data_IF_224460932598
#
_entry.id   IF_224460932598
#
_cell.length_a   1.000
_cell.length_b   1.000
_cell.length_c   1.000
_cell.angle_alpha   90.00
_cell.angle_beta   90.00
_cell.angle_gamma   90.00
#
_symmetry.space_group_name_H-M   'P 1'
#
loop_
_entity.id
_entity.type
_entity.pdbx_description
1 polymer ?
#
# COMPACT_ATOMS: atom_id res chain seq x y z
N UNK A 1 -7.56 9.19 16.16
CA UNK A 1 -7.56 8.04 16.48
C UNK A 1 -8.38 7.08 15.23
N UNK A 2 -9.77 7.82 15.12
CA UNK A 2 -10.79 7.84 14.41
C UNK A 2 -10.58 7.59 13.17
N UNK A 3 -9.87 8.43 12.70
CA UNK A 3 -9.17 8.59 11.42
C UNK A 3 -8.42 6.98 10.74
N UNK A 4 -7.53 6.77 11.45
CA UNK A 4 -6.88 5.93 11.41
C UNK A 4 -7.54 4.37 11.22
N UNK A 5 -8.34 4.22 12.05
CA UNK A 5 -9.31 3.09 12.05
C UNK A 5 -10.23 3.31 11.04
N UNK A 6 -10.93 4.12 10.61
CA UNK A 6 -11.39 4.22 9.41
C UNK A 6 -10.59 3.84 8.31
N UNK A 7 -9.51 4.53 7.89
CA UNK A 7 -8.56 4.13 6.81
C UNK A 7 -7.89 2.74 7.05
N UNK A 8 -7.73 1.90 8.02
CA UNK A 8 -7.01 0.82 8.35
C UNK A 8 -8.36 -0.31 7.61
N UNK A 9 -9.35 0.11 8.57
CA UNK A 9 -10.76 -0.91 8.34
C UNK A 9 -11.09 -0.93 6.70
N UNK A 10 -10.72 0.24 5.73
CA UNK A 10 -11.37 0.18 4.58
C UNK A 10 -9.97 -0.25 3.73
N UNK A 11 -9.19 -0.37 4.33
CA UNK A 11 -7.55 -1.13 3.61
C UNK A 11 -7.97 -2.58 3.80
N UNK A 12 -8.22 -3.05 4.65
CA UNK A 12 -8.51 -4.41 5.49
C UNK A 12 -9.60 -4.85 4.29
N UNK A 13 -10.69 -4.42 3.91
CA UNK A 13 -11.71 -4.49 2.93
C UNK A 13 -11.79 -4.49 1.92
N UNK A 14 -10.60 -3.86 1.56
CA UNK A 14 -10.21 -4.22 0.02
C UNK A 14 -8.51 -4.90 -0.06
N UNK A 15 -8.09 -5.87 1.02
CA UNK A 15 -7.00 -6.29 0.67
C UNK A 15 -6.78 -6.89 -0.15
N UNK A 16 -7.75 -7.49 -0.87
CA UNK A 16 -7.65 -8.36 -2.31
C UNK A 16 -7.07 -7.48 -3.87
N UNK A 17 -7.15 -6.60 -3.29
CA UNK A 17 -6.39 -5.67 -4.05
C UNK A 17 -5.06 -5.23 -3.96
N UNK A 18 -4.55 -5.48 -2.54
CA UNK A 18 -3.26 -5.76 -2.11
C UNK A 18 -1.94 -6.73 -2.60
N UNK A 19 -1.23 -6.56 -3.46
CA UNK A 19 -0.47 -7.26 -3.42
C UNK A 19 1.27 -7.23 -3.27
N UNK A 20 2.00 -8.00 -3.03
CA UNK A 20 3.59 -8.27 -2.58
C UNK A 20 4.37 -7.08 -3.40
N UNK A 21 5.40 -7.13 -2.24
CA UNK A 21 6.69 -6.35 -2.58
C UNK A 21 7.94 -6.99 -2.69
N UNK A 22 8.45 -6.52 -3.78
CA UNK A 22 9.99 -6.95 -3.98
C UNK A 22 11.06 -6.10 -3.69
N UNK A 23 12.47 -6.82 -3.32
CA UNK A 23 13.76 -6.42 -3.01
C UNK A 23 14.21 -5.81 -4.13
N UNK A 24 14.44 -4.51 -4.49
CA UNK A 24 15.09 -3.83 -5.93
C UNK A 24 16.46 -3.59 -4.98
N UNK A 25 17.14 -3.70 -3.78
CA UNK A 25 17.92 -3.68 -3.12
C UNK A 25 17.98 -3.90 -1.93
N UNK A 26 19.00 -4.82 -1.52
CA UNK A 26 18.95 -5.46 -0.04
C UNK A 26 20.13 -5.55 0.14
N UNK A 27 20.70 -5.05 1.03
CA UNK A 27 21.85 -4.90 1.65
C UNK A 27 21.85 -5.71 2.61
N UNK A 28 23.33 -6.26 3.31
CA UNK A 28 23.06 -7.97 4.12
C UNK A 28 22.86 -7.20 5.70
N UNK A 29 23.06 -6.37 5.95
CA UNK A 29 22.70 -5.09 6.94
C UNK A 29 21.81 -4.07 7.06
N UNK A 30 20.87 -3.92 7.85
CA UNK A 30 20.73 -2.93 7.85
C UNK A 30 18.92 -2.91 6.99
N UNK A 31 18.94 -3.82 6.18
CA UNK A 31 17.71 -3.99 5.10
C UNK A 31 16.42 -3.26 5.53
N UNK A 32 15.94 -3.43 6.39
CA UNK A 32 14.56 -2.53 6.77
C UNK A 32 14.54 -0.91 6.50
N UNK A 33 15.91 -0.50 6.96
CA UNK A 33 16.23 1.11 6.95
C UNK A 33 16.47 1.59 5.83
N UNK A 34 17.77 0.79 4.93
CA UNK A 34 18.31 1.34 3.91
C UNK A 34 18.22 0.44 2.46
N UNK A 35 16.79 -0.53 2.82
CA UNK A 35 16.72 -1.37 1.65
C UNK A 35 15.42 -1.32 0.79
N UNK A 36 15.65 -1.05 -0.66
CA UNK A 36 14.21 -0.76 -1.52
C UNK A 36 13.41 -1.82 -1.84
N UNK A 37 12.47 -0.72 -1.98
CA UNK A 37 11.02 -2.14 -2.54
C UNK A 37 10.59 -1.38 -3.45
N UNK A 38 10.22 -2.74 -4.12
CA UNK A 38 9.08 -2.45 -5.36
C UNK A 38 8.30 -2.94 -5.63
N UNK A 39 6.58 -2.46 -5.72
CA UNK A 39 5.17 -3.32 -5.98
C UNK A 39 5.62 -4.39 -7.14
N UNK A 40 4.76 -5.67 -6.76
CA UNK A 40 5.74 -7.05 -8.06
C UNK A 40 4.72 -6.71 -9.17
N UNK A 41 3.50 -5.96 -8.99
CA UNK A 41 2.09 -5.45 -9.80
C UNK A 41 1.56 -3.74 -10.12
N UNK A 42 0.98 -3.69 -10.49
CA UNK A 42 0.36 -2.80 -10.77
C UNK A 42 -0.90 -2.51 -9.69
N UNK A 43 -0.83 -3.06 -8.36
CA UNK A 43 -1.85 -3.06 -7.24
C UNK A 43 -2.14 -2.22 -7.20
N UNK A 44 -1.02 -1.03 -6.54
CA UNK A 44 -0.93 0.26 -5.51
C UNK A 44 -1.99 1.38 -6.91
N UNK A 45 -1.68 1.57 -8.24
CA UNK A 45 -2.59 1.68 -8.95
C UNK A 45 -3.86 1.70 -8.70
N UNK A 46 -4.22 -0.01 -8.62
CA UNK A 46 -5.59 -0.44 -8.92
C UNK A 46 -6.33 -0.09 -6.86
N UNK A 47 -5.35 0.51 -6.16
CA UNK A 47 -5.66 0.59 -4.96
C UNK A 47 -6.15 1.90 -4.81
N UNK A 48 -5.51 2.63 -5.64
CA UNK A 48 -5.44 4.22 -5.99
C UNK A 48 -7.12 4.37 -6.53
N UNK A 49 -6.99 3.65 -7.54
CA UNK A 49 -8.48 4.26 -8.50
C UNK A 49 -9.22 3.92 -7.13
N UNK A 50 -9.53 2.68 -6.38
CA UNK A 50 -10.43 2.32 -5.62
C UNK A 50 -10.46 3.46 -4.39
N UNK A 51 -9.57 3.59 -4.36
CA UNK A 51 -9.87 4.71 -2.93
C UNK A 51 -10.38 5.82 -3.61
N UNK A 52 -10.22 6.55 -4.73
CA UNK A 52 -11.06 7.35 -5.20
C UNK A 52 -12.13 7.62 -5.65
N UNK A 53 -12.59 6.20 -6.00
CA UNK A 53 -13.91 5.72 -6.27
C UNK A 53 -14.67 6.22 -4.95
N UNK A 54 -13.98 5.30 -3.80
CA UNK A 54 -15.02 5.42 -2.91
C UNK A 54 -15.05 6.55 -1.49
N UNK A 55 -14.10 8.06 -2.47
CA UNK A 55 -13.67 8.87 -1.01
C UNK A 55 -13.89 10.06 -1.99
N UNK A 56 -13.88 9.84 -3.34
CA UNK A 56 -13.64 10.97 -4.15
C UNK A 56 -12.75 11.86 -3.80
N UNK A 57 -12.59 12.92 -4.96
CA UNK A 57 -11.41 13.59 -4.29
C UNK A 57 -10.69 14.31 -3.04
N UNK A 58 -12.13 13.87 -2.07
CA UNK A 58 -11.93 14.48 -0.71
C UNK A 58 -10.47 13.99 0.20
N UNK A 59 -9.50 15.14 -0.23
CA UNK A 59 -8.47 14.69 1.26
C UNK A 59 -8.12 16.06 1.66
#
# INVERSE_FOLDING_TARGET
>A
IKYVIDRVTWLNDNRELIGGLKFVYEPPVLRFFMGGLEPVNDWPQRLISKFKEDFGESL
#
